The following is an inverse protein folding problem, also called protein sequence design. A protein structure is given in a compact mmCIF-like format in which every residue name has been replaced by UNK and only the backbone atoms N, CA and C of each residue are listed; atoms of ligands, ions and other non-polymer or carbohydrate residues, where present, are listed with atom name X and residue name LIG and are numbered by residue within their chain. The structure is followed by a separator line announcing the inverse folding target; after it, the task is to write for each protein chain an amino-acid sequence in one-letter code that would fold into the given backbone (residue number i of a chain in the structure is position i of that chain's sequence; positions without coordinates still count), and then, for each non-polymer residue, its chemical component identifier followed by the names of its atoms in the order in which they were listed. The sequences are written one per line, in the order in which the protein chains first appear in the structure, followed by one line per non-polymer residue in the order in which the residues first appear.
data_IF_968618717424
#
_entry.id   IF_968618717424
#
_cell.length_a   1.000
_cell.length_b   1.000
_cell.length_c   1.000
_cell.angle_alpha   90.00
_cell.angle_beta   90.00
_cell.angle_gamma   90.00
#
_symmetry.space_group_name_H-M   'P 1'
#
loop_
_entity.id
_entity.type
_entity.pdbx_description
1 polymer ?
#
# COMPACT_ATOMS: atom_id res chain seq x y z
N UNK A 1 -52.63 31.97 -4.65
CA UNK A 1 -51.59 31.37 -5.55
C UNK A 1 -50.47 30.52 -5.41
N UNK A 2 -50.68 29.55 -5.84
CA UNK A 2 -49.49 28.79 -5.67
C UNK A 2 -48.12 28.89 -5.98
N UNK A 3 -46.81 28.62 -5.00
CA UNK A 3 -45.66 29.01 -4.98
C UNK A 3 -44.97 27.87 -5.64
N UNK A 4 -44.73 27.49 -6.53
CA UNK A 4 -44.00 26.30 -7.23
C UNK A 4 -41.94 26.63 -7.37
N UNK A 5 -41.77 25.59 -6.10
CA UNK A 5 -40.28 25.79 -5.90
C UNK A 5 -39.87 25.09 -7.21
N UNK A 6 -38.84 25.71 -8.17
CA UNK A 6 -38.11 24.82 -9.07
C UNK A 6 -36.94 24.62 -8.66
N UNK A 7 -36.89 23.26 -8.49
CA UNK A 7 -35.41 22.58 -7.68
C UNK A 7 -34.40 22.61 -9.04
N UNK A 8 -33.47 23.63 -8.69
CA UNK A 8 -32.29 23.01 -9.98
C UNK A 8 -31.76 21.91 -9.90
N UNK A 9 -31.77 20.29 -10.30
CA UNK A 9 -30.34 19.64 -10.52
C UNK A 9 -28.83 20.39 -11.14
N UNK A 10 -28.43 20.09 -10.18
CA UNK A 10 -26.58 20.82 -10.38
C UNK A 10 -26.10 19.24 -10.99
N UNK A 11 -26.04 19.18 -12.37
CA UNK A 11 -25.11 18.08 -12.54
C UNK A 11 -23.58 18.06 -12.31
N UNK A 12 -23.31 17.75 -11.61
CA UNK A 12 -21.90 17.45 -11.29
C UNK A 12 -21.04 16.48 -12.08
N UNK A 13 -20.29 17.49 -12.58
CA UNK A 13 -19.57 16.48 -13.65
C UNK A 13 -18.03 15.71 -12.69
N UNK A 14 -18.40 14.66 -12.96
CA UNK A 14 -17.41 13.79 -12.16
C UNK A 14 -16.50 13.56 -12.88
N UNK A 15 -15.78 14.35 -12.21
CA UNK A 15 -14.06 14.13 -12.81
C UNK A 15 -13.42 13.32 -12.78
N UNK A 16 -12.59 12.42 -13.79
CA UNK A 16 -11.77 11.47 -13.63
C UNK A 16 -11.31 11.23 -12.32
N UNK A 17 -11.90 9.56 -11.32
CA UNK A 17 -10.77 9.79 -10.47
C UNK A 17 -9.95 9.48 -10.13
N UNK A 18 -8.99 10.54 -9.72
CA UNK A 18 -6.93 9.80 -10.15
C UNK A 18 -6.96 9.37 -9.24
N UNK A 19 -6.45 8.02 -9.24
CA UNK A 19 -5.71 7.57 -8.08
C UNK A 19 -4.53 8.72 -7.46
N UNK A 20 -3.71 8.79 -6.78
CA UNK A 20 -2.70 9.57 -5.82
C UNK A 20 -0.99 8.15 -5.77
N UNK A 21 -0.86 8.70 -5.96
CA UNK A 21 0.57 8.29 -4.92
C UNK A 21 1.26 8.76 -4.36
N UNK A 22 1.16 8.74 -3.37
CA UNK A 22 1.82 9.15 -1.55
C UNK A 22 3.60 8.67 -1.60
N UNK A 23 4.23 9.13 -1.42
CA UNK A 23 6.01 8.90 -1.08
C UNK A 23 6.35 9.52 0.34
N UNK A 24 6.99 8.94 1.01
CA UNK A 24 7.68 9.45 2.35
C UNK A 24 8.92 8.72 2.37
N UNK A 25 9.91 9.56 1.81
CA UNK A 25 11.22 8.87 1.16
C UNK A 25 12.28 9.06 2.81
N UNK A 26 13.39 8.28 2.96
CA UNK A 26 14.20 8.17 4.09
C UNK A 26 13.02 8.02 5.42
N UNK A 27 12.35 7.69 4.69
CA UNK A 27 11.36 6.42 6.17
C UNK A 27 12.26 5.15 6.68
N UNK A 28 12.82 5.57 8.36
CA UNK A 28 13.20 4.18 8.51
C UNK A 28 12.17 3.32 9.26
N UNK A 29 12.00 2.07 9.34
CA UNK A 29 11.29 1.22 9.78
C UNK A 29 10.60 1.42 10.87
N UNK A 30 11.30 2.11 12.15
CA UNK A 30 10.74 2.21 13.27
C UNK A 30 10.53 3.40 13.40
N UNK A 31 9.94 4.45 12.83
CA UNK A 31 9.48 5.61 12.18
C UNK A 31 8.39 5.52 12.54
N UNK A 32 7.24 5.87 13.20
CA UNK A 32 5.53 5.75 12.85
C UNK A 32 4.84 6.91 12.01
N UNK A 33 5.70 7.83 12.36
CA UNK A 33 5.08 8.97 10.94
C UNK A 33 5.06 8.67 9.44
N UNK A 34 6.10 7.99 9.33
CA UNK A 34 5.60 7.85 7.69
C UNK A 34 5.08 6.88 7.21
N UNK A 35 4.05 5.96 8.23
CA UNK A 35 2.68 5.47 8.58
C UNK A 35 1.54 5.91 8.49
N UNK A 36 1.32 7.33 8.92
CA UNK A 36 0.36 8.07 9.31
C UNK A 36 -0.81 8.20 8.70
N UNK A 37 -1.71 7.56 9.23
CA UNK A 37 -3.10 7.67 8.39
C UNK A 37 -3.37 6.27 7.99
N UNK A 38 -2.28 5.38 7.80
CA UNK A 38 -2.10 3.91 7.29
C UNK A 38 -2.42 2.81 8.73
N UNK A 39 -2.85 1.67 8.71
CA UNK A 39 -3.09 0.21 9.11
C UNK A 39 -1.80 -0.54 8.44
N UNK A 40 -0.50 -0.61 9.39
CA UNK A 40 -0.11 -1.96 8.95
C UNK A 40 -0.41 -3.26 9.14
N UNK A 41 -0.68 -4.38 8.24
CA UNK A 41 -1.26 -4.97 8.33
C UNK A 41 -0.78 -6.39 7.77
N UNK A 42 1.33 -6.30 7.59
CA UNK A 42 1.98 -7.75 7.71
C UNK A 42 3.71 -6.34 7.81
N UNK A 43 4.00 -7.35 8.88
CA UNK A 43 5.59 -6.80 9.16
C UNK A 43 6.95 -7.84 9.22
N UNK A 44 6.49 -8.79 8.61
CA UNK A 44 7.38 -10.27 8.51
C UNK A 44 7.83 -11.05 9.43
N UNK A 45 7.86 -10.32 10.85
CA UNK A 45 8.77 -10.87 12.01
C UNK A 45 8.53 -12.40 12.25
N UNK A 46 7.37 -12.76 12.02
CA UNK A 46 6.86 -14.06 11.94
C UNK A 46 7.68 -15.28 10.87
N UNK A 47 8.01 -14.92 10.08
CA UNK A 47 8.82 -15.28 9.02
C UNK A 47 10.39 -15.51 9.47
N UNK A 48 11.03 -16.53 9.07
CA UNK A 48 12.93 -16.55 9.30
C UNK A 48 13.10 -17.52 7.54
N UNK A 49 13.39 -16.56 6.94
CA UNK A 49 13.70 -16.84 5.56
C UNK A 49 13.55 -18.16 4.47
N UNK A 50 11.94 -17.91 4.72
CA UNK A 50 11.20 -18.89 3.78
C UNK A 50 11.50 -18.72 2.51
N UNK A 51 11.75 -19.40 1.52
CA UNK A 51 11.92 -19.06 0.59
C UNK A 51 10.74 -19.56 -0.21
N UNK A 52 9.83 -18.91 -0.86
CA UNK A 52 8.42 -19.34 -1.47
C UNK A 52 7.88 -18.30 -2.40
N UNK A 53 7.30 -19.10 -3.66
CA UNK A 53 6.54 -18.00 -4.95
C UNK A 53 4.93 -18.02 -3.72
N UNK A 54 4.51 -18.58 -3.00
CA UNK A 54 2.99 -18.38 -2.40
C UNK A 54 1.98 -19.56 -3.17
N UNK A 55 1.13 -19.26 -3.07
CA UNK A 55 0.59 -18.26 -1.94
C UNK A 55 0.48 -18.77 -0.95
N UNK A 56 1.27 -17.51 0.17
CA UNK A 56 1.54 -18.09 1.77
C UNK A 56 0.52 -17.03 2.61
N UNK A 57 -0.14 -17.74 3.58
CA UNK A 57 -0.79 -16.62 4.56
C UNK A 57 0.58 -16.32 5.26
N UNK A 58 0.23 -14.80 5.20
CA UNK A 58 1.11 -13.85 6.17
C UNK A 58 0.95 -12.87 7.04
N UNK A 59 -0.51 -12.98 7.39
CA UNK A 59 -1.40 -12.07 8.65
C UNK A 59 -2.64 -12.22 7.96
N UNK A 60 -3.31 -12.10 8.78
CA UNK A 60 -4.95 -12.35 8.96
C UNK A 60 -5.45 -11.64 7.65
N UNK A 61 -5.82 -12.22 6.61
CA UNK A 61 -6.73 -11.93 5.48
C UNK A 61 -5.51 -11.39 4.44
N UNK A 62 -4.00 -11.11 4.92
CA UNK A 62 -2.89 -11.23 3.84
C UNK A 62 -2.30 -12.44 3.08
N UNK A 63 -2.29 -12.62 1.87
CA UNK A 63 -1.63 -13.81 0.89
C UNK A 63 -0.23 -12.74 0.36
N UNK A 64 0.34 -13.39 0.72
CA UNK A 64 1.53 -13.39 -0.39
C UNK A 64 1.56 -14.03 -1.21
N UNK A 65 2.45 -13.35 -2.89
CA UNK A 65 2.69 -14.00 -3.90
C UNK A 65 3.69 -13.48 -4.10
N UNK A 66 4.99 -14.02 -4.84
CA UNK A 66 5.98 -13.91 -5.54
C UNK A 66 6.73 -14.56 -6.68
N UNK A 67 8.00 -13.81 -7.29
CA UNK A 67 8.62 -14.83 -8.81
C UNK A 67 9.31 -15.68 -7.68
N UNK A 68 10.08 -16.63 -8.85
CA UNK A 68 11.10 -17.07 -8.31
C UNK A 68 12.36 -16.47 -8.10
N UNK A 69 12.49 -16.53 -6.18
CA UNK A 69 13.52 -16.39 -5.62
C UNK A 69 13.69 -15.08 -4.71
N UNK A 70 12.04 -15.06 -4.40
CA UNK A 70 10.97 -14.41 -3.33
C UNK A 70 11.81 -15.16 -1.63
N UNK A 71 11.79 -14.06 -0.81
CA UNK A 71 11.91 -14.73 0.48
C UNK A 71 11.09 -13.87 1.73
N UNK A 72 10.86 -14.49 2.63
CA UNK A 72 10.06 -14.05 3.55
C UNK A 72 10.62 -14.00 4.61
N UNK A 73 10.70 -13.15 5.55
CA UNK A 73 11.26 -13.25 7.01
C UNK A 73 13.24 -13.04 6.44
N UNK A 74 13.04 -12.55 5.06
CA UNK A 74 14.90 -12.20 5.57
C UNK A 74 15.56 -10.91 5.76
N UNK A 75 16.35 -11.51 6.58
CA UNK A 75 17.24 -11.09 7.91
C UNK A 75 18.18 -10.25 7.54
N UNK A 76 18.38 -10.20 6.38
CA UNK A 76 19.84 -8.88 5.98
C UNK A 76 19.58 -8.92 4.57
N UNK A 77 19.83 -8.01 4.00
CA UNK A 77 19.92 -7.24 2.20
C UNK A 77 21.08 -5.98 2.19
N UNK A 78 22.22 -6.61 1.39
CA UNK A 78 23.41 -5.29 1.11
C UNK A 78 22.54 -4.83 -0.27
N UNK A 79 21.70 -3.26 -0.10
CA UNK A 79 21.07 -2.63 -1.17
C UNK A 79 22.28 -1.46 -1.81
N UNK A 80 23.78 -2.03 -1.96
CA UNK A 80 24.85 -1.08 -2.00
C UNK A 80 24.75 0.55 -1.95
N UNK A 81 24.31 1.21 -2.57
CA UNK A 81 24.01 3.12 -2.24
C UNK A 81 23.21 3.06 -1.46
N UNK A 82 22.13 2.44 -1.39
CA UNK A 82 20.77 2.60 -0.65
C UNK A 82 20.92 1.43 0.83
N UNK A 83 22.03 1.80 1.45
CA UNK A 83 22.30 0.84 2.63
C UNK A 83 21.87 -0.65 2.76
N UNK A 84 21.38 -0.75 4.62
CA UNK A 84 21.18 -2.28 4.71
C UNK A 84 20.09 -2.06 5.43
N UNK A 85 19.23 -3.48 5.22
CA UNK A 85 18.38 -3.82 5.56
C UNK A 85 18.59 -4.64 6.67
N UNK A 86 18.19 -5.40 7.73
CA UNK A 86 18.30 -6.48 8.16
C UNK A 86 18.40 -6.25 10.42
N UNK A 87 19.27 -6.54 10.85
CA UNK A 87 19.53 -5.87 11.71
C UNK A 87 18.66 -6.57 13.31
N UNK A 88 18.11 -7.60 12.73
CA UNK A 88 17.09 -7.99 13.92
C UNK A 88 15.38 -7.64 13.32
N UNK A 89 15.79 -7.16 12.45
CA UNK A 89 14.31 -6.89 11.30
C UNK A 89 14.15 -7.68 10.08
N UNK A 90 12.76 -8.52 9.89
CA UNK A 90 12.35 -9.19 9.37
C UNK A 90 11.45 -8.93 8.02
N UNK A 91 11.93 -8.98 6.66
CA UNK A 91 10.95 -8.50 5.47
C UNK A 91 10.77 -9.20 4.49
N UNK A 92 10.18 -8.95 3.72
CA UNK A 92 10.09 -9.50 2.04
C UNK A 92 11.05 -9.16 0.83
N UNK A 93 11.92 -10.06 0.76
CA UNK A 93 12.42 -10.00 -0.45
C UNK A 93 12.81 -10.71 -1.87
N UNK A 94 13.04 -10.17 -2.63
CA UNK A 94 13.04 -10.71 -4.14
C UNK A 94 14.20 -10.51 -4.92
N UNK A 95 14.79 -11.68 -5.51
CA UNK A 95 16.12 -11.02 -5.65
C UNK A 95 15.91 -10.48 -7.61
N UNK A 96 14.43 -10.98 -8.23
CA UNK A 96 13.91 -10.58 -9.74
C UNK A 96 12.51 -10.57 -9.72
N UNK A 97 12.03 -9.60 -10.23
CA UNK A 97 10.50 -9.96 -10.67
C UNK A 97 9.66 -9.34 -9.00
N UNK A 98 8.01 -9.58 -8.93
CA UNK A 98 7.06 -9.23 -8.65
C UNK A 98 7.15 -9.81 -6.81
N UNK A 99 7.04 -8.66 -5.90
CA UNK A 99 6.54 -9.30 -4.53
C UNK A 99 4.83 -8.50 -4.40
N UNK A 100 3.75 -9.05 -4.54
CA UNK A 100 2.71 -9.00 -3.81
C UNK A 100 1.91 -9.58 -3.09
N UNK A 101 1.04 -8.37 -2.27
CA UNK A 101 0.37 -8.53 -1.54
C UNK A 101 -1.24 -8.51 -1.45
N UNK A 102 -1.99 -9.69 -1.55
CA UNK A 102 -3.71 -9.30 -1.84
C UNK A 102 -3.98 -9.52 -0.08
N UNK A 103 -5.11 -8.95 -0.23
CA UNK A 103 -5.87 -8.35 1.13
C UNK A 103 -7.50 -9.57 0.51
N UNK A 104 -7.80 -9.53 1.87
CA UNK A 104 -9.37 -10.46 1.78
C UNK A 104 -10.54 -9.78 1.21
N UNK A 105 -10.32 -8.40 1.93
CA UNK A 105 -11.51 -7.44 1.59
C UNK A 105 -10.52 -6.14 0.51
N UNK A 106 -11.39 -5.03 -0.16
CA UNK A 106 -10.56 -4.43 -0.93
C UNK A 106 -10.53 -2.94 0.04
N UNK A 107 -9.92 -2.68 -0.17
CA UNK A 107 -9.02 -0.88 0.56
C UNK A 107 -9.41 0.31 -0.28
N UNK A 108 -9.29 1.30 0.31
CA UNK A 108 -9.19 2.07 -0.48
C UNK A 108 -7.59 2.81 -0.80
N UNK A 109 -6.82 2.61 0.03
CA UNK A 109 -5.29 2.27 -0.18
C UNK A 109 -4.56 1.64 0.77
N UNK A 110 -3.54 0.96 -0.50
CA UNK A 110 -2.26 0.13 0.28
C UNK A 110 -0.97 0.71 -0.51
N UNK A 111 -0.34 0.33 0.73
CA UNK A 111 1.39 0.70 0.45
C UNK A 111 2.38 -0.37 1.12
N UNK A 112 3.72 -0.14 1.38
CA UNK A 112 4.82 -0.40 2.11
C UNK A 112 5.84 0.42 2.08
N UNK A 113 6.82 0.27 3.04
CA UNK A 113 8.13 0.42 3.11
C UNK A 113 8.88 0.06 2.38
N UNK A 114 9.55 0.85 1.06
CA UNK A 114 10.63 -0.19 0.01
C UNK A 114 11.88 0.46 0.10
N UNK A 115 12.39 -0.51 -0.37
CA UNK A 115 13.74 -0.46 -0.50
C UNK A 115 14.46 -1.13 -2.11
N UNK A 116 15.44 -1.35 -2.43
CA UNK A 116 15.91 -1.92 -3.51
C UNK A 116 17.36 -1.75 -3.67
N UNK A 117 18.49 -2.49 -4.43
CA UNK A 117 19.68 -2.32 -5.16
C UNK A 117 19.69 -1.60 -6.27
N UNK A 118 19.99 -0.35 -6.78
CA UNK A 118 19.83 0.26 -8.15
C UNK A 118 21.14 -0.21 -8.58
N UNK A 119 22.35 -0.73 -7.99
CA UNK A 119 23.77 -0.24 -9.21
C UNK A 119 23.93 -1.97 -9.73
N UNK A 120 23.62 -1.17 -11.72
CA UNK A 120 23.46 -2.44 -12.58
C UNK A 120 22.57 -2.67 -13.21
N UNK A 121 21.44 -2.41 -12.73
CA UNK A 121 20.15 -3.38 -12.76
C UNK A 121 19.80 -3.91 -13.74
N UNK A 122 19.15 -4.69 -14.74
CA UNK A 122 18.47 -4.95 -15.98
C UNK A 122 17.83 -3.74 -16.01
N UNK A 123 17.61 -3.29 -17.54
CA UNK A 123 16.97 -1.92 -18.18
C UNK A 123 15.78 -1.64 -17.52
N UNK A 124 14.51 -3.11 -17.40
CA UNK A 124 13.75 -3.33 -17.21
C UNK A 124 13.66 -3.25 -15.64
N UNK A 125 13.94 -3.10 -14.94
CA UNK A 125 14.26 -3.23 -13.43
C UNK A 125 14.89 -1.94 -12.60
N UNK A 126 15.15 -0.93 -13.23
CA UNK A 126 16.02 0.35 -13.20
C UNK A 126 15.11 0.99 -11.95
N UNK A 127 13.69 0.78 -12.20
CA UNK A 127 12.65 1.99 -11.10
C UNK A 127 12.10 0.96 -10.39
N UNK A 128 11.43 1.03 -9.25
CA UNK A 128 10.77 0.29 -8.70
C UNK A 128 9.49 0.46 -9.75
N UNK A 129 8.86 -0.31 -9.87
CA UNK A 129 7.26 -0.36 -10.01
C UNK A 129 6.32 -0.82 -9.88
N UNK A 130 5.24 0.10 -8.79
CA UNK A 130 4.52 -0.60 -7.89
C UNK A 130 3.26 -0.87 -8.89
N UNK A 131 2.67 -1.49 -8.64
CA UNK A 131 1.00 -1.57 -9.10
C UNK A 131 0.01 -1.92 -7.97
N UNK A 132 -1.05 -1.44 -8.36
CA UNK A 132 -2.84 -1.82 -7.49
C UNK A 132 -3.48 -2.76 -8.59
N UNK A 133 -4.03 -3.69 -7.87
CA UNK A 133 -4.62 -4.50 -8.47
C UNK A 133 -6.26 -4.76 -8.34
N UNK A 134 -7.20 -4.55 -8.49
CA UNK A 134 -8.33 -4.52 -8.15
C UNK A 134 -9.40 -6.40 -8.45
N UNK A 135 -9.94 -6.30 -7.92
CA UNK A 135 -10.73 -7.86 -7.87
C UNK A 135 -10.63 -8.90 -8.52
N UNK A 136 -10.31 -8.68 -9.88
CA UNK A 136 -10.05 -9.81 -10.79
C UNK A 136 -9.10 -9.99 -11.57
N UNK A 137 -8.36 -9.17 -10.94
CA UNK A 137 -6.43 -9.24 -11.32
C UNK A 137 -6.24 -8.16 -11.82
N UNK A 138 -6.98 -7.57 -12.83
CA UNK A 138 -6.70 -6.26 -13.55
C UNK A 138 -6.08 -5.18 -12.97
N UNK A 139 -5.23 -4.68 -13.54
CA UNK A 139 -4.73 -3.61 -13.08
C UNK A 139 -5.17 -2.10 -13.36
N UNK A 140 -5.51 -1.92 -12.11
CA UNK A 140 -6.36 -0.61 -11.96
C UNK A 140 -5.15 1.10 -11.74
N UNK A 141 -4.41 0.58 -11.35
CA UNK A 141 -3.16 1.45 -11.06
C UNK A 141 -1.51 1.06 -11.62
N UNK A 142 -0.50 2.46 -12.06
CA UNK A 142 1.29 1.75 -11.51
C UNK A 142 1.68 3.11 -11.84
N UNK A 143 2.77 3.18 -11.22
CA UNK A 143 3.51 4.32 -10.88
C UNK A 143 4.63 3.62 -11.35
N UNK A 144 5.87 4.16 -11.48
CA UNK A 144 7.75 3.91 -11.27
C UNK A 144 8.16 5.35 -10.44
N UNK A 145 8.83 4.72 -9.58
CA UNK A 145 9.56 5.85 -8.91
C UNK A 145 11.22 5.29 -8.55
N UNK A 146 12.06 5.97 -8.15
CA UNK A 146 13.63 5.79 -7.92
C UNK A 146 13.47 5.69 -6.01
N UNK A 147 13.93 4.64 -5.37
CA UNK A 147 14.49 5.46 -4.10
C UNK A 147 15.89 5.49 -3.74
N UNK A 148 16.27 6.60 -3.09
CA UNK A 148 17.73 7.19 -2.62
C UNK A 148 17.34 7.33 -1.29
N UNK A 149 18.31 5.78 -0.77
CA UNK A 149 18.42 6.16 0.72
C UNK A 149 19.92 6.71 0.85
N UNK A 150 20.48 7.06 2.06
CA UNK A 150 22.06 7.07 2.40
C UNK A 150 22.54 6.01 2.61
N UNK A 151 23.93 5.45 2.17
CA UNK A 151 24.52 4.41 2.06
C UNK A 151 25.11 4.19 3.38
N UNK A 152 25.03 4.72 4.52
CA UNK A 152 25.13 3.93 5.60
C UNK A 152 23.88 3.97 5.98
N UNK A 153 22.74 4.04 5.91
CA UNK A 153 21.39 3.95 6.44
C UNK A 153 21.19 2.76 6.61
N UNK A 154 20.31 2.03 8.14
CA UNK A 154 19.74 0.73 8.21
C UNK A 154 18.15 1.06 8.16
N UNK A 155 17.76 -0.12 7.82
CA UNK A 155 16.34 -0.44 7.56
C UNK A 155 15.26 0.99 7.13
N UNK A 156 16.30 1.77 6.16
CA UNK A 156 15.50 2.93 5.80
C UNK A 156 15.04 2.62 4.23
N UNK A 157 13.77 3.44 3.81
CA UNK A 157 13.40 3.01 2.65
C UNK A 157 12.35 4.52 2.21
N UNK A 158 11.57 3.82 0.95
CA UNK A 158 10.91 4.90 1.08
C UNK A 158 8.97 3.85 1.49
N UNK A 159 8.45 5.07 1.74
CA UNK A 159 6.98 4.70 2.09
C UNK A 159 6.74 4.88 0.82
N UNK A 160 5.64 4.28 0.21
CA UNK A 160 4.94 4.17 -0.95
C UNK A 160 3.75 3.38 -0.89
N UNK A 161 2.37 4.46 -1.42
CA UNK A 161 1.22 3.56 -1.15
C UNK A 161 0.48 4.45 -2.40
N UNK A 162 -0.64 3.64 -2.91
CA UNK A 162 -1.47 3.98 -3.99
C UNK A 162 -2.87 4.23 -3.28
N UNK A 163 -3.84 5.48 -3.54
CA UNK A 163 -4.56 5.67 -2.74
C UNK A 163 -5.41 5.93 -3.95
N UNK A 164 -6.86 5.16 -3.54
CA UNK A 164 -8.09 5.47 -4.94
C UNK A 164 -9.11 6.31 -4.28
N UNK A 165 -10.05 6.56 -5.19
CA UNK A 165 -11.09 7.58 -4.65
C UNK A 165 -12.34 6.38 -4.28
N UNK A 166 -12.44 5.28 -4.36
CA UNK A 166 -13.09 4.13 -3.96
C UNK A 166 -12.22 2.63 -3.48
N UNK A 167 -12.84 1.94 -2.26
CA UNK A 167 -11.68 0.74 -2.18
C UNK A 167 -12.44 -0.25 -3.13
N UNK A 168 -11.30 -0.60 -3.94
CA UNK A 168 -11.21 -0.97 -5.00
C UNK A 168 -10.03 -1.87 -5.14
N UNK A 169 -9.13 -1.85 -4.78
CA UNK A 169 -7.75 -2.49 -4.36
C UNK A 169 -7.64 -3.44 -3.76
N UNK A 170 -7.93 -4.47 -4.36
CA UNK A 170 -7.67 -6.15 -3.71
C UNK A 170 -6.17 -6.63 -3.44
N UNK A 171 -5.08 -5.98 -4.59
CA UNK A 171 -4.09 -6.17 -3.89
C UNK A 171 -2.62 -5.06 -4.46
N UNK A 172 -1.71 -4.78 -3.96
CA UNK A 172 -0.58 -4.40 -4.08
C UNK A 172 0.86 -4.91 -4.55
N UNK A 173 1.25 -4.50 -5.50
CA UNK A 173 2.65 -5.13 -6.00
C UNK A 173 3.95 -3.95 -6.27
N UNK A 174 5.28 -4.66 -6.02
CA UNK A 174 6.36 -4.12 -5.94
C UNK A 174 7.60 -4.77 -6.87
N UNK A 175 7.58 -4.11 -8.14
CA UNK A 175 8.44 -5.46 -8.67
C UNK A 175 9.85 -4.32 -9.07
N UNK A 176 10.78 -5.26 -9.27
CA UNK A 176 12.63 -4.25 -9.85
C UNK A 176 13.83 -5.38 -8.99
N UNK A 177 14.46 -4.80 -8.83
CA UNK A 177 16.50 -5.57 -8.80
C UNK A 177 16.51 -5.61 -7.43
N UNK A 178 16.45 -6.63 -6.91
CA UNK A 178 16.60 -6.74 -5.45
C UNK A 178 15.73 -6.17 -4.40
N UNK A 179 14.61 -5.85 -4.76
CA UNK A 179 13.81 -5.21 -3.88
C UNK A 179 13.37 -6.04 -2.70
N UNK A 180 12.64 -4.82 -1.48
CA UNK A 180 12.92 -5.49 -0.18
C UNK A 180 11.24 -4.48 0.31
N UNK A 181 10.81 -5.04 0.98
CA UNK A 181 9.36 -4.61 1.28
C UNK A 181 9.10 -4.88 2.57
N UNK A 182 8.80 -4.01 3.30
CA UNK A 182 8.00 -4.20 4.86
C UNK A 182 7.24 -3.10 5.27
N UNK A 183 6.31 -3.55 6.30
CA UNK A 183 5.13 -2.80 6.95
C UNK A 183 3.87 -2.41 5.76
N UNK A 184 3.73 -3.43 5.49
CA UNK A 184 2.21 -3.48 4.33
C UNK A 184 1.39 -3.02 5.07
N UNK A 185 1.19 -1.78 3.96
CA UNK A 185 0.19 -1.55 4.97
C UNK A 185 -1.21 -0.75 4.01
N UNK A 186 -2.38 -0.44 4.93
CA UNK A 186 -3.60 -0.15 4.65
C UNK A 186 -4.68 0.84 4.61
N UNK A 187 -5.72 1.90 3.88
CA UNK A 187 -6.40 1.91 4.53
C UNK A 187 -7.92 1.44 4.08
N UNK A 188 -8.11 0.77 5.21
CA UNK A 188 -9.22 0.19 4.61
C UNK A 188 -10.64 0.99 3.88
N UNK A 189 -11.81 0.29 3.89
CA UNK A 189 -13.20 1.53 3.45
C UNK A 189 -13.29 2.04 4.64
N UNK A 190 -13.04 3.66 4.48
CA UNK A 190 -13.73 4.39 5.81
C UNK A 190 -15.32 3.84 5.58
N UNK A 191 -15.78 3.46 6.62
CA UNK A 191 -16.36 2.40 6.84
C UNK A 191 -17.85 2.63 6.38
N UNK A 192 -18.48 2.41 5.74
CA UNK A 192 -19.72 2.84 4.79
C UNK A 192 -20.09 3.08 5.97
N UNK A 193 -20.67 2.24 6.47
CA UNK A 193 -21.10 2.22 8.51
C UNK A 193 -20.85 3.74 9.01
N UNK A 194 -19.35 3.85 9.37
CA UNK A 194 -19.60 5.29 10.31
C UNK A 194 -19.98 6.58 9.49
N UNK A 195 -19.76 6.55 8.30
CA UNK A 195 -20.87 7.68 7.46
C UNK A 195 -22.31 7.28 7.57
N UNK A 196 -22.74 6.03 7.29
CA UNK A 196 -24.06 6.05 7.90
C UNK A 196 -24.35 6.23 9.29
N UNK A 197 -23.91 5.42 10.25
CA UNK A 197 -23.86 5.80 11.46
C UNK A 197 -23.83 7.71 11.51
N UNK A 198 -22.94 8.01 11.39
CA UNK A 198 -22.70 9.66 11.89
C UNK A 198 -23.97 10.51 10.82
N UNK A 199 -24.78 9.74 9.89
CA UNK A 199 -25.61 10.38 9.05
C UNK A 199 -26.78 10.40 9.74
N UNK A 200 -26.88 8.81 10.29
CA UNK A 200 -28.44 8.42 11.09
C UNK A 200 -28.27 9.35 12.50
N UNK A 201 -26.91 9.37 13.12
CA UNK A 201 -26.84 10.02 14.24
C UNK A 201 -27.24 12.08 14.21
N UNK A 202 -27.15 12.05 12.80
CA UNK A 202 -27.43 13.69 12.42
C UNK A 202 -28.89 13.75 12.56
N UNK A 203 -29.52 13.05 11.65
CA UNK A 203 -31.03 12.75 11.33
C UNK A 203 -32.09 12.54 12.87
N UNK A 204 -31.16 12.04 13.82
CA UNK A 204 -31.85 11.60 15.14
C UNK A 204 -31.51 12.67 16.11
N UNK A 205 -30.58 13.73 15.81
CA UNK A 205 -30.77 15.14 16.71
C UNK A 205 -31.61 15.86 15.96
N UNK A 206 -31.82 16.30 15.10
CA UNK A 206 -32.87 16.65 13.93
C UNK A 206 -34.35 16.45 14.53
N UNK A 207 -34.36 15.43 14.15
CA UNK A 207 -35.81 14.72 14.84
C UNK A 207 -36.31 15.01 16.22
N UNK A 208 -35.13 14.86 17.06
CA UNK A 208 -35.05 15.05 18.84
C UNK A 208 -35.58 16.66 18.68
N UNK A 209 -35.02 17.41 17.80
CA UNK A 209 -35.56 18.91 17.80
C UNK A 209 -37.03 19.43 17.15
N UNK A 210 -37.52 18.56 16.71
CA UNK A 210 -38.70 18.88 16.30
C UNK A 210 -39.56 18.23 17.26
N UNK A 211 -39.35 17.40 17.96
CA UNK A 211 -40.30 17.05 19.21
C UNK A 211 -40.37 17.99 20.45
#
# INVERSE_FOLDING_TARGET
MKKTFVAAFALAATLPAHAALTTVTGADIYTPSAFAGYSIVADFENFDGLETTGPEAIAPGVTFTGDNGSILGANIAELGPNGIWGAGNFFAAGSYGELRFTFATLTQSAGALVNFYPFNPPPELEYITMSAYGENNQIIETHKFMISTPSDSLNMGTFAAITRDSADIKSISFKGFSVVVDNVSVVPEPGTYAMLLAGLGLIGMIARRRM
#
